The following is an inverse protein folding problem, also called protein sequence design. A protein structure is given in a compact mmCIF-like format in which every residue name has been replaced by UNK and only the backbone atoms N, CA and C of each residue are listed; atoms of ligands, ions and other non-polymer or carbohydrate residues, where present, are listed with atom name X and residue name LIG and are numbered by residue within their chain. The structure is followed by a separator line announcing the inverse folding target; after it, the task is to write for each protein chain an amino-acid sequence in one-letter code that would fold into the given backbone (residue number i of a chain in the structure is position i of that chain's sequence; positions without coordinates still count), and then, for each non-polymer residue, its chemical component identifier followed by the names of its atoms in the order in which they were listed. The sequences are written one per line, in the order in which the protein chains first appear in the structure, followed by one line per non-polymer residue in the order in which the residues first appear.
data_IF_396752968021
#
_entry.id   IF_396752968021
#
_cell.length_a   1.000
_cell.length_b   1.000
_cell.length_c   1.000
_cell.angle_alpha   90.00
_cell.angle_beta   90.00
_cell.angle_gamma   90.00
#
_symmetry.space_group_name_H-M   'P 1'
#
loop_
_entity.id
_entity.type
_entity.pdbx_description
1 polymer ?
#
# COMPACT_ATOMS: atom_id res chain seq x y z
N UNK A 1 39.67 -7.76 9.13
CA UNK A 1 38.96 -8.33 8.27
C UNK A 1 38.03 -9.12 8.21
N UNK A 2 36.28 -9.61 8.75
CA UNK A 2 35.61 -10.20 8.99
C UNK A 2 35.59 -11.63 8.66
N UNK A 3 35.29 -12.20 9.28
CA UNK A 3 35.47 -13.61 8.34
C UNK A 3 34.12 -14.25 7.77
N UNK A 4 34.74 -15.05 6.42
CA UNK A 4 33.63 -14.97 5.33
C UNK A 4 32.28 -16.02 6.28
N UNK A 5 33.13 -17.05 7.00
CA UNK A 5 32.03 -17.88 7.82
C UNK A 5 31.26 -17.34 8.59
N UNK A 6 31.34 -16.14 9.12
CA UNK A 6 30.60 -15.43 10.28
C UNK A 6 29.55 -14.53 9.53
N UNK A 7 30.16 -14.15 8.16
CA UNK A 7 28.86 -13.76 7.51
C UNK A 7 28.24 -14.33 7.15
N UNK A 8 28.01 -15.39 6.38
CA UNK A 8 27.38 -16.84 5.82
C UNK A 8 26.69 -17.05 7.11
N UNK A 9 26.61 -17.67 8.35
CA UNK A 9 25.92 -17.82 9.60
C UNK A 9 25.04 -16.60 10.05
N UNK A 10 25.58 -15.40 9.80
CA UNK A 10 24.70 -14.47 9.63
C UNK A 10 23.45 -14.25 8.69
N UNK A 11 24.25 -14.64 7.49
CA UNK A 11 22.83 -14.87 6.79
C UNK A 11 21.93 -15.62 6.66
N UNK A 12 22.32 -16.64 6.73
CA UNK A 12 21.60 -17.69 7.32
C UNK A 12 20.71 -17.77 8.14
N UNK A 13 21.14 -16.99 9.42
CA UNK A 13 20.36 -16.62 10.45
C UNK A 13 18.90 -15.18 10.13
N UNK A 14 19.53 -14.42 9.48
CA UNK A 14 18.53 -13.61 8.76
C UNK A 14 17.30 -14.24 7.69
N UNK A 15 17.57 -15.05 7.47
CA UNK A 15 17.01 -15.78 6.02
C UNK A 15 15.80 -16.52 6.68
N UNK A 16 16.42 -17.49 7.91
CA UNK A 16 15.88 -18.03 8.70
C UNK A 16 14.75 -17.30 9.38
N UNK A 17 15.49 -16.13 9.72
CA UNK A 17 14.15 -15.15 10.43
C UNK A 17 13.30 -14.57 9.95
N UNK A 18 13.52 -14.05 8.43
CA UNK A 18 12.46 -13.97 7.55
C UNK A 18 11.77 -14.76 7.01
N UNK A 19 12.07 -15.94 6.70
CA UNK A 19 11.05 -17.25 6.40
C UNK A 19 10.00 -17.55 7.77
N UNK A 20 10.44 -17.28 8.89
CA UNK A 20 9.37 -17.51 9.58
C UNK A 20 8.33 -16.89 10.03
N UNK A 21 8.88 -15.45 10.04
CA UNK A 21 8.11 -14.25 9.70
C UNK A 21 7.36 -14.16 8.88
N UNK A 22 7.86 -14.45 7.56
CA UNK A 22 6.59 -14.49 6.34
C UNK A 22 5.63 -15.46 6.26
N UNK A 23 6.06 -16.93 7.35
CA UNK A 23 4.81 -17.95 7.25
C UNK A 23 3.73 -17.28 8.74
N UNK A 24 4.31 -16.79 9.78
CA UNK A 24 3.54 -15.95 10.42
C UNK A 24 2.59 -15.15 9.66
N UNK A 25 3.20 -14.43 8.95
CA UNK A 25 2.09 -13.34 8.16
C UNK A 25 1.32 -14.02 7.04
N UNK A 26 1.38 -14.81 6.79
CA UNK A 26 0.80 -15.59 5.44
C UNK A 26 -0.39 -16.26 6.81
N UNK A 27 -0.68 -17.05 7.92
CA UNK A 27 -1.01 -17.44 8.61
C UNK A 27 -2.13 -16.71 8.82
N UNK A 28 -1.89 -15.35 9.62
CA UNK A 28 -2.29 -14.25 10.01
C UNK A 28 -3.65 -13.91 8.94
N UNK A 29 -3.09 -13.98 7.58
CA UNK A 29 -4.01 -13.41 6.38
C UNK A 29 -4.84 -14.06 5.92
N UNK A 30 -4.46 -15.86 5.94
CA UNK A 30 -5.42 -16.64 6.10
C UNK A 30 -6.35 -17.30 7.23
N UNK A 31 -6.54 -16.86 8.67
CA UNK A 31 -7.10 -16.65 9.71
C UNK A 31 -8.05 -14.91 9.27
N UNK A 32 -7.69 -14.16 8.61
CA UNK A 32 -8.61 -13.43 8.42
C UNK A 32 -9.48 -13.46 6.84
N UNK A 33 -9.14 -14.61 6.49
CA UNK A 33 -9.67 -14.73 4.89
C UNK A 33 -9.41 -14.19 3.75
N UNK A 34 -7.75 -13.89 4.10
CA UNK A 34 -7.25 -12.93 2.64
C UNK A 34 -6.22 -13.98 2.44
N UNK A 35 -6.66 -14.23 0.95
CA UNK A 35 -5.35 -15.02 0.10
C UNK A 35 -4.03 -13.96 -0.25
N UNK A 36 -2.76 -14.22 0.68
CA UNK A 36 -1.53 -13.65 0.35
C UNK A 36 -1.30 -14.16 -1.45
N UNK A 37 -1.49 -14.88 -1.90
CA UNK A 37 -1.12 -15.24 -3.28
C UNK A 37 -2.45 -14.51 -4.73
N UNK A 38 -3.35 -14.37 -4.03
CA UNK A 38 -4.72 -12.95 -4.66
C UNK A 38 -3.88 -11.53 -4.59
N UNK A 39 -3.21 -11.59 -3.33
CA UNK A 39 -3.12 -10.06 -3.07
C UNK A 39 -2.00 -9.76 -3.81
N UNK A 40 -0.82 -10.53 -4.21
CA UNK A 40 0.23 -10.51 -4.56
C UNK A 40 -0.35 -10.60 -5.90
N UNK A 41 -1.08 -11.12 -6.83
CA UNK A 41 -1.64 -11.12 -8.09
C UNK A 41 -2.35 -9.53 -8.21
N UNK A 42 -2.62 -9.34 -7.41
CA UNK A 42 -3.36 -8.06 -7.53
C UNK A 42 -2.34 -6.76 -7.63
N UNK A 43 -1.41 -6.68 -6.85
CA UNK A 43 -0.08 -5.86 -6.79
C UNK A 43 0.62 -6.02 -7.99
N UNK A 44 1.20 -6.73 -8.58
CA UNK A 44 1.86 -7.28 -9.67
C UNK A 44 0.73 -6.74 -11.04
N UNK A 45 -0.05 -6.34 -10.74
CA UNK A 45 -1.06 -5.50 -11.49
C UNK A 45 -1.63 -4.26 -11.39
N UNK A 46 -1.31 -3.75 -10.55
CA UNK A 46 -1.36 -2.03 -10.03
C UNK A 46 0.01 -1.48 -10.97
N UNK A 47 1.15 -2.27 -11.09
CA UNK A 47 2.57 -1.78 -12.04
C UNK A 47 2.34 -1.98 -13.47
N UNK A 48 0.88 -1.82 -13.75
CA UNK A 48 0.15 -1.88 -15.07
C UNK A 48 0.07 0.19 -14.98
N UNK A 49 1.27 0.79 -14.60
CA UNK A 49 1.11 2.09 -15.52
C UNK A 49 0.05 2.51 -16.18
N UNK A 50 -1.32 2.71 -15.28
CA UNK A 50 -2.39 3.57 -15.84
C UNK A 50 -1.85 4.06 -17.38
N UNK A 51 -2.22 3.70 -18.54
CA UNK A 51 -1.81 4.08 -20.00
C UNK A 51 -1.98 5.78 -20.01
N UNK A 52 -0.85 6.70 -20.35
CA UNK A 52 -1.47 8.20 -20.17
C UNK A 52 -2.06 8.65 -21.19
N UNK A 53 -3.15 9.09 -20.81
CA UNK A 53 -4.32 9.60 -21.47
C UNK A 53 -3.97 10.92 -21.67
N UNK A 54 -3.57 11.46 -22.81
CA UNK A 54 -3.65 12.96 -23.11
C UNK A 54 -4.93 13.57 -23.35
N UNK A 55 -5.65 12.57 -23.22
CA UNK A 55 -7.11 13.62 -22.97
C UNK A 55 -7.69 13.52 -21.12
N UNK A 56 -6.90 13.26 -20.57
CA UNK A 56 -7.27 13.28 -19.23
C UNK A 56 -7.41 14.66 -18.93
N UNK A 57 -7.08 15.96 -19.17
CA UNK A 57 -7.64 17.27 -19.32
C UNK A 57 -8.91 17.42 -19.74
N UNK A 58 -9.66 16.64 -20.49
CA UNK A 58 -10.99 16.97 -20.96
C UNK A 58 -12.18 16.62 -19.88
N UNK A 59 -12.07 15.49 -18.81
CA UNK A 59 -12.53 15.58 -17.52
C UNK A 59 -12.62 16.45 -16.42
N UNK A 60 -11.18 17.58 -16.31
CA UNK A 60 -11.10 18.96 -15.99
C UNK A 60 -12.35 19.74 -16.00
N UNK A 61 -13.71 19.93 -15.78
CA UNK A 61 -14.96 20.93 -15.85
C UNK A 61 -13.80 21.71 -15.03
N UNK A 62 -13.73 22.70 -15.36
CA UNK A 62 -13.36 24.22 -14.98
C UNK A 62 -14.48 25.07 -14.23
N UNK A 63 -14.83 25.04 -12.76
CA UNK A 63 -15.81 25.91 -12.06
C UNK A 63 -15.30 27.22 -12.31
N UNK A 64 -16.73 27.97 -12.72
CA UNK A 64 -16.30 29.40 -12.75
C UNK A 64 -16.10 29.92 -11.34
N UNK A 65 -16.22 29.16 -10.39
CA UNK A 65 -15.87 29.93 -9.06
C UNK A 65 -16.03 28.42 -7.81
N UNK A 66 -15.13 28.28 -6.90
CA UNK A 66 -15.42 27.42 -6.12
C UNK A 66 -16.46 27.76 -5.03
N UNK A 67 -17.58 26.53 -4.82
CA UNK A 67 -18.89 26.27 -4.58
C UNK A 67 -18.37 26.36 -2.76
N UNK A 68 -18.90 26.63 -1.71
CA UNK A 68 -19.06 26.28 -0.33
C UNK A 68 -19.02 25.07 0.30
N UNK A 69 -20.04 24.38 -0.79
CA UNK A 69 -19.81 22.72 -0.84
C UNK A 69 -18.47 21.96 -1.06
N UNK A 70 -18.25 22.61 -2.88
CA UNK A 70 -16.73 22.37 -3.03
C UNK A 70 -15.30 22.46 -1.59
N UNK A 71 -15.54 23.59 -0.81
CA UNK A 71 -14.87 23.96 0.00
C UNK A 71 -14.77 23.17 0.97
N UNK A 72 -16.27 22.42 1.51
CA UNK A 72 -16.47 21.70 2.86
C UNK A 72 -15.77 20.89 2.42
N UNK A 73 -16.10 20.51 1.50
CA UNK A 73 -15.76 18.83 0.82
C UNK A 73 -14.18 18.68 0.99
N UNK A 74 -13.43 20.18 0.21
CA UNK A 74 -12.10 19.61 0.81
C UNK A 74 -11.28 19.71 2.17
N UNK A 75 -11.74 20.56 2.71
CA UNK A 75 -11.62 20.57 3.89
C UNK A 75 -12.01 19.50 4.92
N UNK A 76 -13.45 18.48 4.55
CA UNK A 76 -13.22 17.58 5.26
C UNK A 76 -12.12 16.40 4.67
N UNK A 77 -11.67 15.97 3.56
CA UNK A 77 -11.03 15.29 2.95
C UNK A 77 -9.74 15.82 3.62
N UNK A 78 -9.03 16.84 3.93
CA UNK A 78 -7.85 17.13 4.19
C UNK A 78 -7.79 16.86 6.05
N UNK A 79 -9.06 17.43 6.39
CA UNK A 79 -8.69 17.30 8.11
C UNK A 79 -9.37 16.24 8.49
N UNK A 80 -10.40 15.62 8.26
CA UNK A 80 -11.33 15.01 8.69
C UNK A 80 -11.36 13.43 8.42
N UNK A 81 -10.90 13.27 7.24
CA UNK A 81 -11.22 11.52 6.42
C UNK A 81 -9.38 10.99 7.35
N UNK A 82 -8.76 11.90 7.06
CA UNK A 82 -7.33 11.22 8.23
C UNK A 82 -7.70 10.44 9.34
N UNK A 83 -7.97 11.40 10.24
CA UNK A 83 -9.02 10.94 11.34
C UNK A 83 -9.79 9.86 11.83
N UNK A 84 -10.16 9.56 10.66
CA UNK A 84 -11.26 8.35 10.17
C UNK A 84 -10.80 7.00 10.03
N UNK A 85 -9.76 7.23 9.16
CA UNK A 85 -9.21 5.66 8.87
C UNK A 85 -7.85 5.34 10.21
N UNK A 86 -7.71 5.97 11.09
CA UNK A 86 -6.59 6.04 12.22
C UNK A 86 -7.64 4.82 13.18
N UNK A 87 -8.97 4.27 13.30
CA UNK A 87 -9.46 4.29 14.76
C UNK A 87 -10.12 2.65 13.98
N UNK A 88 -9.97 2.36 12.89
CA UNK A 88 -10.56 0.59 13.07
C UNK A 88 -8.94 -0.03 12.68
N UNK A 89 -8.48 -0.03 13.91
CA UNK A 89 -7.56 -1.18 14.17
C UNK A 89 -7.63 -1.30 15.96
#
# INVERSE_FOLDING_TARGET
MRDSIENISQLQKQLNDLQLENQILKNILDKAGLSYHKGLSVLGQIDTKEAYDLEQGKRIIHPKAITENMAKYAILCIHVLPGLYHQEV
#
